data_IF_747357809608
#
_entry.id   IF_747357809608
#
_cell.length_a   1.000
_cell.length_b   1.000
_cell.length_c   1.000
_cell.angle_alpha   90.00
_cell.angle_beta   90.00
_cell.angle_gamma   90.00
#
_symmetry.space_group_name_H-M   'P 1'
#
loop_
_entity.id
_entity.type
_entity.pdbx_description
1 polymer ?
#
# COMPACT_ATOMS: atom_id res chain seq x y z
N UNK A 1 -7.89 -2.57 26.70
CA UNK A 1 -6.82 -1.95 25.55
C UNK A 1 -6.17 -0.62 26.11
N UNK A 2 -4.92 -0.33 25.76
CA UNK A 2 -3.77 0.63 25.99
C UNK A 2 -4.17 2.18 24.93
N UNK A 3 -4.63 2.31 24.99
CA UNK A 3 -4.98 3.63 24.02
C UNK A 3 -4.69 3.39 22.25
N UNK A 4 -5.01 4.11 21.57
CA UNK A 4 -5.01 4.31 20.26
C UNK A 4 -3.69 3.64 20.07
N UNK A 5 -2.59 4.50 20.55
CA UNK A 5 -0.78 3.89 20.29
C UNK A 5 -0.90 2.91 20.34
N UNK A 6 -2.03 1.63 20.85
CA UNK A 6 -1.52 0.42 20.73
C UNK A 6 -2.37 0.04 19.68
N UNK A 7 -2.20 -0.18 18.49
CA UNK A 7 -2.28 -0.75 17.78
C UNK A 7 -2.24 -1.69 17.50
N UNK A 8 -2.24 -2.43 18.45
CA UNK A 8 -2.41 -4.03 18.79
C UNK A 8 -2.71 -4.56 17.46
N UNK A 9 -2.09 -4.43 16.82
CA UNK A 9 -2.66 -5.14 15.78
C UNK A 9 -2.88 -6.18 15.33
N UNK A 10 -3.50 -6.75 16.34
CA UNK A 10 -4.37 -8.16 15.79
C UNK A 10 -5.05 -8.31 14.97
N UNK A 11 -4.59 -8.91 13.92
CA UNK A 11 -5.51 -9.68 13.04
C UNK A 11 -6.52 -8.81 12.64
N UNK A 12 -7.53 -8.88 13.03
CA UNK A 12 -9.03 -8.81 13.47
C UNK A 12 -9.56 -7.70 13.84
N UNK A 13 -8.54 -6.86 14.49
CA UNK A 13 -8.83 -5.24 15.57
C UNK A 13 -8.87 -4.51 14.45
N UNK A 14 -9.72 -3.82 15.09
CA UNK A 14 -9.69 -2.42 14.05
C UNK A 14 -9.55 -1.69 15.20
N UNK A 15 -9.04 -0.84 14.60
CA UNK A 15 -8.56 0.91 14.96
C UNK A 15 -9.89 1.58 15.24
N UNK A 16 -10.43 2.07 16.71
CA UNK A 16 -11.57 3.10 16.32
C UNK A 16 -10.87 4.38 16.74
N UNK A 17 -11.31 4.98 16.10
CA UNK A 17 -10.82 6.46 16.35
C UNK A 17 -9.65 7.39 15.25
N UNK A 18 -8.57 7.86 15.21
CA UNK A 18 -7.74 8.21 14.22
C UNK A 18 -6.46 8.70 14.92
N UNK A 19 -5.96 8.62 13.21
CA UNK A 19 -4.29 8.57 13.29
C UNK A 19 -3.90 9.80 12.59
N UNK A 20 -3.45 10.62 12.78
CA UNK A 20 -2.42 11.65 11.89
C UNK A 20 -1.62 10.84 11.44
N UNK A 21 -1.81 10.96 9.56
CA UNK A 21 -0.81 10.23 9.02
C UNK A 21 1.03 10.87 9.69
N UNK A 22 1.20 12.22 10.01
CA UNK A 22 2.56 12.48 10.30
C UNK A 22 2.64 11.86 11.61
N UNK A 23 2.05 11.42 12.11
CA UNK A 23 2.38 11.09 13.92
C UNK A 23 1.93 9.01 13.58
N UNK A 24 2.19 8.45 12.07
CA UNK A 24 1.68 6.72 12.00
C UNK A 24 3.16 5.93 12.55
N UNK A 25 3.14 5.57 13.68
CA UNK A 25 4.54 4.04 14.02
C UNK A 25 4.35 3.59 13.38
N UNK A 26 4.86 4.20 12.22
CA UNK A 26 5.59 3.28 10.53
C UNK A 26 6.65 2.18 11.12
N UNK A 27 6.55 1.02 10.98
CA UNK A 27 7.72 0.15 11.27
C UNK A 27 8.97 0.41 10.44
N UNK A 28 10.06 -0.18 11.08
CA UNK A 28 11.64 -0.20 10.03
C UNK A 28 10.76 -0.52 8.90
N UNK A 29 11.93 0.05 7.86
CA UNK A 29 11.91 -0.67 6.33
C UNK A 29 12.04 -1.84 5.72
N UNK A 30 11.50 -2.37 5.13
CA UNK A 30 12.08 -3.52 4.34
C UNK A 30 12.38 -3.37 2.94
N UNK A 31 13.44 -4.25 2.03
CA UNK A 31 13.13 -4.16 0.76
C UNK A 31 12.30 -4.80 0.44
N UNK A 32 11.86 -4.48 -0.66
CA UNK A 32 10.79 -5.00 -1.56
C UNK A 32 11.02 -5.92 -2.34
N UNK A 33 9.89 -6.93 -2.39
CA UNK A 33 10.75 -8.47 -3.67
C UNK A 33 10.81 -7.93 -5.06
N UNK A 34 10.94 -8.40 -5.97
CA UNK A 34 11.47 -8.54 -7.32
C UNK A 34 11.92 -6.85 -7.94
N UNK A 35 13.06 -6.15 -6.69
CA UNK A 35 13.47 -4.61 -7.39
C UNK A 35 13.94 -4.77 -8.48
N UNK A 36 12.84 -3.97 -9.35
CA UNK A 36 14.00 -3.86 -10.93
C UNK A 36 14.93 -3.15 -11.08
N UNK A 37 14.84 -1.74 -10.64
CA UNK A 37 15.85 -0.65 -10.62
C UNK A 37 15.90 -0.17 -9.10
N UNK A 38 17.05 0.20 -8.91
CA UNK A 38 17.24 0.87 -6.94
C UNK A 38 17.26 -0.52 -6.08
N UNK A 39 16.85 0.46 -4.96
CA UNK A 39 16.42 -0.52 -3.74
C UNK A 39 15.30 -0.14 -3.10
N UNK A 40 14.07 -0.20 -3.39
CA UNK A 40 13.23 0.55 -2.60
C UNK A 40 13.11 -0.19 -1.91
N UNK A 41 12.60 0.40 -0.40
CA UNK A 41 12.27 0.32 0.69
C UNK A 41 10.50 0.77 0.99
N UNK A 42 9.80 -0.51 1.92
CA UNK A 42 8.84 -0.23 2.26
C UNK A 42 8.34 -0.01 3.61
N UNK A 43 7.57 0.18 4.14
CA UNK A 43 6.52 0.14 5.13
C UNK A 43 5.31 -0.03 5.07
N UNK A 44 4.53 -1.24 5.90
CA UNK A 44 3.15 -1.40 5.98
C UNK A 44 2.94 -0.98 7.27
N UNK A 45 1.82 -0.75 7.58
CA UNK A 45 1.17 -0.17 8.59
C UNK A 45 -0.29 -0.64 8.32
N UNK A 46 -0.61 -1.99 8.82
CA UNK A 46 -1.90 -2.13 8.76
C UNK A 46 -2.34 -1.92 10.08
N UNK A 47 -4.28 -1.27 9.52
CA UNK A 47 -5.05 -0.98 10.74
C UNK A 47 -5.81 -1.77 10.98
N UNK A 48 -6.45 -2.69 9.96
CA UNK A 48 -7.66 -3.43 9.99
C UNK A 48 -6.99 -4.50 9.08
N UNK A 49 -6.83 -5.83 9.31
CA UNK A 49 -6.36 -6.77 8.75
C UNK A 49 -7.27 -8.57 9.27
N UNK A 50 -8.56 -8.47 8.32
CA UNK A 50 -9.18 -10.22 8.91
C UNK A 50 -8.75 -11.18 7.91
N UNK A 51 -7.73 -10.75 6.88
CA UNK A 51 -7.86 -12.02 5.70
C UNK A 51 -8.51 -11.80 4.40
N UNK A 52 -9.70 -10.89 4.58
CA UNK A 52 -10.45 -10.77 3.19
C UNK A 52 -10.36 -9.26 3.48
N UNK A 53 -10.44 -8.58 3.80
CA UNK A 53 -10.23 -6.94 3.91
C UNK A 53 -9.25 -6.49 4.48
N UNK A 54 -8.66 -5.75 4.17
CA UNK A 54 -7.31 -5.21 4.85
C UNK A 54 -7.50 -3.87 4.11
N UNK A 55 -7.24 -2.99 5.35
CA UNK A 55 -6.50 -1.37 5.24
C UNK A 55 -5.94 -0.64 6.12
N UNK A 56 -5.09 0.30 5.54
CA UNK A 56 -3.74 1.07 6.15
C UNK A 56 -2.80 2.14 5.38
N UNK A 57 -1.93 1.71 5.83
CA UNK A 57 -1.19 2.79 5.04
C UNK A 57 0.11 1.92 5.09
N UNK A 58 0.65 2.61 3.75
CA UNK A 58 1.58 2.01 3.01
C UNK A 58 2.81 3.45 2.40
N UNK A 59 4.17 2.96 2.55
CA UNK A 59 5.46 4.03 1.94
C UNK A 59 6.46 3.69 1.63
N UNK A 60 6.51 4.00 0.29
CA UNK A 60 8.02 3.54 -0.64
C UNK A 60 8.81 4.20 -0.91
N UNK A 61 10.11 3.99 -0.70
CA UNK A 61 11.15 5.13 -1.32
C UNK A 61 11.36 4.71 -2.84
N UNK A 62 12.63 6.04 -3.45
CA UNK A 62 11.90 5.67 -4.54
C UNK A 62 13.36 4.12 -5.37
N UNK A 63 12.78 3.89 -6.48
CA UNK A 63 12.74 2.70 -7.02
C UNK A 63 11.74 1.89 -7.93
N UNK A 64 12.20 0.80 -8.68
CA UNK A 64 11.18 0.07 -9.43
C UNK A 64 10.77 -1.07 -8.56
N UNK A 65 9.81 -2.17 -9.08
CA UNK A 65 9.09 -3.27 -8.57
C UNK A 65 7.70 -3.68 -9.02
N UNK A 66 8.06 -5.32 -9.10
CA UNK A 66 6.71 -5.86 -9.89
C UNK A 66 6.46 -5.75 -8.66
N UNK A 67 4.75 -5.76 -9.50
CA UNK A 67 3.87 -5.67 -8.54
C UNK A 67 2.76 -6.97 -8.54
N UNK A 68 2.00 -7.88 -8.32
CA UNK A 68 0.95 -8.78 -8.99
C UNK A 68 0.08 -8.57 -8.13
N UNK A 69 -1.11 -8.12 -8.31
CA UNK A 69 -2.27 -8.18 -7.57
C UNK A 69 -3.83 -9.37 -7.87
N UNK A 70 -3.31 -10.73 -8.43
CA UNK A 70 -3.80 -11.16 -8.53
C UNK A 70 -4.97 -12.17 -6.99
N UNK A 71 -5.72 -11.65 -7.18
CA UNK A 71 -6.58 -12.77 -6.25
C UNK A 71 -7.29 -11.10 -5.72
N UNK A 72 -7.14 -10.09 -5.95
CA UNK A 72 -7.58 -8.98 -4.65
C UNK A 72 -7.74 -7.70 -5.62
N UNK A 73 -8.58 -6.55 -4.96
CA UNK A 73 -8.64 -5.54 -5.54
C UNK A 73 -7.99 -4.63 -4.52
N UNK A 74 -7.52 -3.66 -4.90
CA UNK A 74 -7.04 -2.31 -4.17
C UNK A 74 -7.40 -1.35 -4.45
N UNK A 75 -8.07 -0.76 -3.53
CA UNK A 75 -8.18 1.14 -3.57
C UNK A 75 -7.40 1.93 -2.90
N UNK A 76 -6.76 2.76 -3.09
CA UNK A 76 -5.68 3.36 -3.00
C UNK A 76 -5.72 4.89 -2.76
N UNK A 77 -5.39 5.52 -1.58
CA UNK A 77 -5.39 7.66 -2.22
C UNK A 77 -4.10 7.56 -1.59
N UNK A 78 -3.59 8.56 -2.79
CA UNK A 78 -2.00 8.60 -2.37
C UNK A 78 -1.73 10.29 -1.80
N UNK A 79 -1.19 10.17 -0.32
CA UNK A 79 -1.32 11.50 -0.02
C UNK A 79 -0.21 12.10 0.35
N UNK A 80 0.91 11.62 -0.31
CA UNK A 80 2.32 12.06 -1.19
C UNK A 80 3.40 11.47 -1.55
N UNK A 81 3.73 12.13 -1.83
CA UNK A 81 5.33 11.23 -3.61
C UNK A 81 4.52 11.42 -5.07
N UNK A 82 5.45 10.76 -5.76
CA UNK A 82 5.11 10.45 -6.99
C UNK A 82 5.60 9.49 -7.69
N UNK A 83 4.47 8.59 -8.30
CA UNK A 83 5.16 7.26 -9.09
C UNK A 83 4.44 7.11 -10.54
N UNK A 84 4.58 6.28 -11.21
CA UNK A 84 4.15 5.82 -12.20
C UNK A 84 3.72 3.76 -12.44
N UNK A 85 2.84 3.79 -12.27
CA UNK A 85 2.08 2.45 -12.56
C UNK A 85 2.53 1.94 -13.99
N UNK A 86 3.25 0.42 -14.54
CA UNK A 86 3.26 0.53 -15.77
C UNK A 86 2.60 -0.99 -15.42
N UNK A 87 1.35 -1.52 -16.38
CA UNK A 87 0.75 -1.97 -16.30
C UNK A 87 1.55 -3.00 -17.67
N UNK A 88 1.87 -4.45 -17.50
CA UNK A 88 2.13 -5.25 -18.83
C UNK A 88 1.44 -5.56 -19.36
N UNK A 89 0.26 -4.92 -19.55
CA UNK A 89 -0.76 -4.76 -20.99
C UNK A 89 -0.20 -3.29 -21.50
N UNK A 90 0.57 -2.70 -21.35
CA UNK A 90 1.43 -1.08 -21.87
C UNK A 90 0.33 0.11 -21.15
N UNK A 91 -0.69 -0.21 -20.01
CA UNK A 91 -1.41 0.83 -19.34
C UNK A 91 -0.39 1.56 -18.50
N UNK A 92 -0.53 2.96 -18.74
CA UNK A 92 0.42 3.50 -17.40
C UNK A 92 -0.30 4.51 -17.08
N UNK A 93 0.04 4.69 -15.21
CA UNK A 93 -1.17 5.15 -14.62
C UNK A 93 0.29 6.04 -13.99
N UNK A 94 -0.11 7.38 -13.82
CA UNK A 94 0.89 8.69 -13.04
C UNK A 94 -0.24 9.20 -11.56
N UNK A 95 0.41 9.01 -10.54
CA UNK A 95 0.01 8.87 -9.12
C UNK A 95 1.03 10.04 -8.90
N UNK A 96 0.07 10.95 -8.21
CA UNK A 96 0.61 12.03 -7.49
C UNK A 96 -0.32 12.33 -5.82
N UNK A 97 -0.01 13.42 -5.21
CA UNK A 97 -0.38 13.61 -3.87
C UNK A 97 -1.83 13.78 -4.69
N UNK A 98 -3.01 13.63 -3.81
CA UNK A 98 -4.05 13.71 -4.19
C UNK A 98 -5.25 12.63 -5.20
N UNK A 99 -4.06 11.80 -5.67
CA UNK A 99 -4.63 10.49 -6.82
C UNK A 99 -5.26 9.41 -6.09
N UNK A 100 -6.73 9.12 -6.74
CA UNK A 100 -7.39 8.50 -5.81
C UNK A 100 -7.26 7.36 -6.89
N UNK A 101 -7.26 6.07 -6.69
CA UNK A 101 -6.97 4.58 -7.58
C UNK A 101 -7.34 3.22 -7.30
N UNK A 102 -7.70 2.77 -8.38
CA UNK A 102 -8.58 1.56 -8.36
C UNK A 102 -7.37 0.29 -8.93
N UNK A 103 -7.07 -0.39 -8.38
CA UNK A 103 -6.07 -1.77 -8.70
C UNK A 103 -7.17 -2.76 -9.59
N UNK A 104 -7.18 -3.39 -10.43
CA UNK A 104 -8.25 -3.75 -10.46
C UNK A 104 -7.53 -5.85 -9.95
N UNK A 105 -8.49 -6.45 -9.76
CA UNK A 105 -7.83 -7.92 -9.62
C UNK A 105 -7.12 -8.17 -10.64
N UNK A 106 -5.96 -9.36 -10.54
CA UNK A 106 -5.41 -9.60 -11.70
C UNK A 106 -4.56 -8.89 -12.47
N UNK A 107 -4.52 -7.19 -11.89
CA UNK A 107 -3.12 -6.70 -12.82
C UNK A 107 -2.16 -7.15 -12.35
N UNK A 108 -1.05 -6.98 -13.05
CA UNK A 108 0.19 -7.08 -13.26
C UNK A 108 0.81 -6.41 -13.65
N UNK A 109 2.32 -5.44 -13.21
CA UNK A 109 2.94 -4.78 -13.52
C UNK A 109 3.97 -4.10 -12.62
N UNK A 110 4.98 -2.92 -13.09
CA UNK A 110 5.91 -2.34 -12.76
C UNK A 110 5.22 -0.83 -11.83
N UNK A 111 5.60 -1.23 -10.42
CA UNK A 111 5.20 0.15 -9.88
C UNK A 111 7.15 1.07 -9.81
N UNK A 112 6.93 2.39 -10.69
CA UNK A 112 7.82 3.60 -10.33
C UNK A 112 8.01 4.34 -9.02
N UNK A 113 9.18 4.59 -8.33
CA UNK A 113 8.68 5.29 -7.67
C UNK A 113 9.26 6.74 -7.97
N UNK A 114 9.17 7.34 -7.77
CA UNK A 114 9.78 8.58 -8.19
C UNK A 114 10.45 9.59 -7.10
N UNK A 115 9.48 10.03 -6.53
CA UNK A 115 9.58 10.31 -4.62
C UNK A 115 9.06 9.46 -3.70
N UNK A 116 9.51 9.13 -2.74
CA UNK A 116 8.54 8.54 -1.78
C UNK A 116 7.32 9.11 -1.77
N UNK A 117 6.44 7.84 -1.99
CA UNK A 117 5.12 7.37 -1.88
C UNK A 117 4.69 7.18 -0.21
N UNK A 118 3.80 7.77 0.20
CA UNK A 118 2.58 7.72 0.92
C UNK A 118 1.56 7.56 0.17
N UNK A 119 0.41 6.47 0.99
CA UNK A 119 -1.19 5.81 0.23
C UNK A 119 -1.38 5.10 1.43
N UNK A 120 -2.65 5.31 1.54
CA UNK A 120 -3.87 4.70 2.40
C UNK A 120 -4.12 3.73 1.69
N UNK A 121 -4.67 2.42 1.86
CA UNK A 121 -4.91 1.77 1.00
C UNK A 121 -6.16 0.87 1.22
N UNK A 122 -6.79 0.04 0.59
CA UNK A 122 -8.05 -0.77 1.22
C UNK A 122 -7.84 -1.94 -0.11
N UNK A 123 -7.70 -3.08 0.85
CA UNK A 123 -7.47 -4.15 -0.26
C UNK A 123 -8.74 -5.37 0.29
N UNK A 124 -9.50 -5.79 -1.03
CA UNK A 124 -10.37 -6.33 -0.69
C UNK A 124 -10.18 -7.98 -1.92
N UNK A 125 -10.01 -9.15 -0.83
CA UNK A 125 -10.09 -10.21 -1.23
C UNK A 125 -11.45 -11.15 -1.86
N UNK A 126 -11.19 -11.73 -2.35
CA UNK A 126 -12.21 -12.77 -2.60
C UNK A 126 -12.19 -14.00 -1.44
N UNK A 127 -13.34 -14.09 -0.91
CA UNK A 127 -13.09 -15.41 0.02
C UNK A 127 -13.70 -16.83 -0.58
N UNK A 128 -13.68 -16.92 -2.10
CA UNK A 128 -14.12 -17.85 -2.45
C UNK A 128 -12.74 -18.78 -3.36
N UNK A 129 -11.70 -18.33 -3.54
CA UNK A 129 -10.68 -18.39 -3.92
C UNK A 129 -9.96 -19.82 -3.53
#
# INVERSE_FOLDING_TARGET
MSGPGNLNLMASTALVGSLPVQEAPWPAPVDVPEPVTGRPQARLLPLVDDGLKSAGLWSCTPGAFRSDHTGYVEFMHVIDGTAELRGDDGTIWHVCAGTVLVIPDGWVGTWVIEETVIKSYAIFRDGTS
#
